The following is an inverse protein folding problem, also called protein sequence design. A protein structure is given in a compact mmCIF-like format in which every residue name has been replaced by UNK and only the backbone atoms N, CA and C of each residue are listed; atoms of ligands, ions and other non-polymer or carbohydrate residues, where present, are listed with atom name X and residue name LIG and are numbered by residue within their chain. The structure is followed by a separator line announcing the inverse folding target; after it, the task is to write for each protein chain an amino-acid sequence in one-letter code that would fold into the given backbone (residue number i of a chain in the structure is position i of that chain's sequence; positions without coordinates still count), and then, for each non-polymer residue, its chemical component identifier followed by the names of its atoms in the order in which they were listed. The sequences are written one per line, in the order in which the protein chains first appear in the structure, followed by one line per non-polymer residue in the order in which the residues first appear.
data_IF_485064389107
#
_entry.id   IF_485064389107
#
_cell.length_a   1.000
_cell.length_b   1.000
_cell.length_c   1.000
_cell.angle_alpha   90.00
_cell.angle_beta   90.00
_cell.angle_gamma   90.00
#
_symmetry.space_group_name_H-M   'P 1'
#
loop_
_entity.id
_entity.type
_entity.pdbx_description
1 polymer ?
#
# COMPACT_ATOMS: atom_id res chain seq x y z
N UNK A 1 0.56 -17.16 -7.95
CA UNK A 1 -0.01 -16.47 -7.13
C UNK A 1 -1.39 -15.57 -7.25
N UNK A 2 -2.14 -15.73 -6.80
CA UNK A 2 -3.91 -15.89 -7.86
C UNK A 2 -3.77 -14.23 -8.43
N UNK A 3 -4.58 -14.17 -9.06
CA UNK A 3 -5.52 -12.93 -9.45
C UNK A 3 -6.74 -12.23 -8.53
N UNK A 4 -7.17 -13.44 -7.87
CA UNK A 4 -8.08 -13.59 -6.46
C UNK A 4 -7.40 -12.60 -5.42
N UNK A 5 -6.23 -13.15 -5.34
CA UNK A 5 -5.05 -11.89 -3.77
C UNK A 5 -5.28 -10.35 -4.64
N UNK A 6 -4.74 -10.05 -5.94
CA UNK A 6 -5.18 -8.86 -5.89
C UNK A 6 -6.62 -8.58 -5.73
N UNK A 7 -7.24 -8.75 -6.05
CA UNK A 7 -8.63 -8.34 -5.97
C UNK A 7 -9.18 -8.57 -3.84
N UNK A 8 -8.35 -9.44 -3.86
CA UNK A 8 -8.64 -9.73 -2.23
C UNK A 8 -8.14 -7.91 -1.38
N UNK A 9 -6.60 -7.83 -1.83
CA UNK A 9 -5.85 -6.93 -1.47
C UNK A 9 -6.59 -5.48 -1.79
N UNK A 10 -7.02 -5.32 -3.36
CA UNK A 10 -7.93 -4.00 -3.36
C UNK A 10 -8.90 -3.82 -2.75
N UNK A 11 -9.41 -4.83 -2.83
CA UNK A 11 -11.28 -4.73 -1.61
C UNK A 11 -10.61 -4.44 -0.32
N UNK A 12 -9.33 -4.91 0.07
CA UNK A 12 -9.13 -4.13 1.91
C UNK A 12 -8.99 -2.69 1.55
N UNK A 13 -8.30 -2.09 0.64
CA UNK A 13 -7.79 -0.69 0.49
C UNK A 13 -8.81 0.21 0.55
N UNK A 14 -10.01 -0.37 -0.24
CA UNK A 14 -11.57 0.48 -0.76
C UNK A 14 -12.55 -0.12 0.72
N UNK A 15 -11.91 -0.53 1.63
CA UNK A 15 -12.55 -0.65 2.93
C UNK A 15 -11.77 0.24 3.58
N UNK A 16 -10.53 0.19 3.90
CA UNK A 16 -9.90 1.41 4.58
C UNK A 16 -10.84 2.78 4.42
N UNK A 17 -10.70 2.74 3.11
CA UNK A 17 -11.24 4.19 2.86
C UNK A 17 -12.35 4.59 2.91
N UNK A 18 -13.72 3.61 2.89
CA UNK A 18 -14.81 3.99 3.56
C UNK A 18 -15.04 3.97 4.59
N UNK A 19 -14.53 3.28 5.73
CA UNK A 19 -13.89 3.57 7.37
C UNK A 19 -13.83 5.25 7.13
N UNK A 20 -12.86 5.59 5.99
CA UNK A 20 -12.41 7.34 6.83
C UNK A 20 -13.00 8.27 5.98
N UNK A 21 -14.02 7.91 5.06
CA UNK A 21 -15.17 8.44 4.17
C UNK A 21 -16.10 9.20 5.20
N UNK A 22 -16.50 10.43 5.42
CA UNK A 22 -17.64 10.37 6.03
C UNK A 22 -18.88 10.11 4.87
N UNK A 23 -20.12 10.09 5.59
CA UNK A 23 -21.37 9.91 4.78
C UNK A 23 -21.11 10.94 3.51
N UNK A 24 -21.43 12.05 3.40
CA UNK A 24 -21.65 13.16 2.78
C UNK A 24 -20.27 13.16 1.93
N UNK A 25 -19.21 12.92 2.24
CA UNK A 25 -18.06 12.39 1.11
C UNK A 25 -17.97 11.21 0.55
N UNK A 26 -18.54 10.36 1.13
CA UNK A 26 -18.31 9.14 0.64
C UNK A 26 -19.55 8.70 -1.10
N UNK A 27 -20.73 9.54 -0.40
CA UNK A 27 -21.93 9.34 -1.67
C UNK A 27 -21.73 11.13 -2.96
N UNK A 28 -21.35 11.80 -2.18
CA UNK A 28 -21.14 12.84 -3.07
C UNK A 28 -19.91 13.34 -3.51
N UNK A 29 -18.92 12.96 -3.06
CA UNK A 29 -17.37 12.84 -3.69
C UNK A 29 -17.22 12.03 -4.70
N UNK A 30 -16.98 12.46 -5.89
CA UNK A 30 -16.32 10.91 -7.03
C UNK A 30 -15.62 10.02 -6.32
N UNK A 31 -14.76 9.93 -5.77
CA UNK A 31 -13.71 9.36 -5.16
C UNK A 31 -15.04 8.24 -4.28
N UNK A 32 -15.35 8.88 -3.06
CA UNK A 32 -16.42 8.21 -2.89
C UNK A 32 -17.56 7.64 -3.36
N UNK A 33 -17.78 8.29 -4.30
CA UNK A 33 -18.79 7.56 -5.45
C UNK A 33 -18.22 6.11 -5.66
N UNK A 34 -16.51 6.06 -6.15
CA UNK A 34 -16.20 5.05 -6.49
C UNK A 34 -16.46 3.66 -5.34
N UNK A 35 -15.82 4.59 -4.22
CA UNK A 35 -15.58 3.12 -3.19
C UNK A 35 -16.97 2.76 -2.75
N UNK A 36 -17.95 3.53 -2.78
CA UNK A 36 -19.37 3.03 -2.24
C UNK A 36 -19.79 2.31 -3.58
N UNK A 37 -19.81 2.03 -4.76
CA UNK A 37 -19.79 1.78 -5.78
C UNK A 37 -19.42 -0.02 -5.88
N UNK A 38 -18.33 0.27 -4.76
CA UNK A 38 -17.34 -1.03 -5.03
C UNK A 38 -17.95 -1.51 -3.38
N UNK A 39 -18.36 -1.04 -3.05
CA UNK A 39 -18.84 -1.52 -1.37
C UNK A 39 -20.49 -1.87 -0.40
N UNK A 40 -21.20 -0.92 -1.58
CA UNK A 40 -22.58 -1.02 -1.68
C UNK A 40 -23.26 -2.06 -1.97
N UNK A 41 -22.35 -3.08 -3.02
CA UNK A 41 -23.33 -4.40 -3.37
C UNK A 41 -23.45 -5.32 -2.06
N UNK A 42 -22.24 -5.55 -1.51
CA UNK A 42 -22.50 -6.08 -0.14
C UNK A 42 -23.06 -5.32 1.51
N UNK A 43 -22.47 -4.75 1.31
CA UNK A 43 -22.90 -4.06 2.37
C UNK A 43 -24.43 -3.65 2.40
N UNK A 44 -24.78 -3.28 1.51
CA UNK A 44 -26.71 -3.12 1.12
C UNK A 44 -27.61 -4.86 1.54
N UNK A 45 -26.84 -5.26 1.04
CA UNK A 45 -27.09 -7.16 1.59
C UNK A 45 -27.08 -7.72 2.65
N UNK A 46 -25.76 -7.33 3.53
CA UNK A 46 -25.75 -7.61 4.62
C UNK A 46 -26.22 -6.87 5.82
N UNK A 47 -26.05 -5.08 5.18
CA UNK A 47 -26.74 -4.75 6.88
C UNK A 47 -27.69 -3.52 5.91
N UNK A 48 -28.66 -4.17 5.70
CA UNK A 48 -30.17 -4.13 5.31
C UNK A 48 -30.79 -2.88 6.19
N UNK A 49 -31.26 -1.74 5.69
CA UNK A 49 -31.42 -0.27 6.29
C UNK A 49 -30.94 0.19 7.97
N UNK A 50 -29.71 -0.28 7.83
CA UNK A 50 -28.68 0.24 8.60
C UNK A 50 -27.76 1.57 8.63
N UNK A 51 -27.79 2.70 8.93
CA UNK A 51 -27.09 3.62 9.19
C UNK A 51 -25.77 3.33 8.76
N UNK A 52 -24.64 4.33 8.26
CA UNK A 52 -23.42 3.99 7.85
C UNK A 52 -22.38 4.07 9.18
N UNK A 53 -22.83 4.50 9.87
CA UNK A 53 -21.89 4.82 11.01
C UNK A 53 -22.36 3.18 11.94
N UNK A 54 -23.06 2.66 11.79
CA UNK A 54 -23.24 0.87 12.40
C UNK A 54 -22.89 0.30 11.50
N UNK A 55 -22.76 0.33 9.94
CA UNK A 55 -22.20 -0.36 9.44
C UNK A 55 -19.87 -0.56 9.43
N UNK A 56 -20.01 1.06 9.39
CA UNK A 56 -18.36 0.82 10.22
C UNK A 56 -17.43 0.42 11.09
N UNK A 57 -18.85 0.23 11.96
CA UNK A 57 -18.30 -1.05 12.95
C UNK A 57 -17.92 -2.14 12.39
N UNK A 58 -17.95 -2.49 11.72
CA UNK A 58 -17.67 -3.94 11.23
C UNK A 58 -16.89 -3.94 10.19
N UNK A 59 -16.54 -3.01 9.49
CA UNK A 59 -15.09 -2.90 8.51
C UNK A 59 -14.02 -3.65 8.79
N UNK A 60 -13.61 -3.55 10.55
CA UNK A 60 -12.53 -4.24 11.02
C UNK A 60 -12.44 -5.90 10.57
N UNK A 61 -13.55 -6.48 11.26
CA UNK A 61 -13.94 -7.53 10.96
C UNK A 61 -14.17 -7.96 9.52
N UNK A 62 -14.56 -7.37 8.47
CA UNK A 62 -14.24 -7.88 7.56
C UNK A 62 -13.15 -7.77 6.84
N UNK A 63 -12.25 -7.12 6.90
CA UNK A 63 -10.85 -6.73 6.58
C UNK A 63 -10.19 -7.97 7.35
N UNK A 64 -10.06 -8.42 8.48
CA UNK A 64 -9.85 -9.94 8.97
C UNK A 64 -10.11 -11.10 8.27
N UNK A 65 -11.63 -11.08 7.71
CA UNK A 65 -12.36 -11.92 6.93
C UNK A 65 -11.82 -12.19 5.72
N UNK A 66 -11.34 -10.97 5.34
CA UNK A 66 -10.98 -10.95 3.27
C UNK A 66 -9.41 -11.94 3.62
N UNK A 67 -8.63 -11.35 4.67
CA UNK A 67 -7.43 -12.04 5.24
C UNK A 67 -7.47 -13.58 5.56
N UNK A 68 -8.35 -13.92 6.18
CA UNK A 68 -8.51 -15.21 6.27
C UNK A 68 -9.12 -15.95 5.09
N UNK A 69 -9.99 -15.09 4.38
CA UNK A 69 -10.38 -15.70 2.99
C UNK A 69 -8.80 -15.84 1.79
N UNK A 70 -7.70 -15.25 1.92
CA UNK A 70 -6.79 -15.26 1.25
C UNK A 70 -5.99 -16.48 1.59
N UNK A 71 -5.94 -16.83 3.08
CA UNK A 71 -5.31 -17.67 3.86
C UNK A 71 -5.93 -19.18 3.40
N UNK A 72 -7.44 -18.89 3.39
CA UNK A 72 -7.96 -20.48 2.77
C UNK A 72 -7.63 -20.56 1.25
N UNK A 73 -7.33 -19.38 0.56
CA UNK A 73 -7.14 -19.28 -0.90
C UNK A 73 -5.51 -20.55 -1.29
N UNK A 74 -4.89 -19.74 -0.52
CA UNK A 74 -3.17 -20.03 -0.94
C UNK A 74 -3.40 -21.75 0.10
N UNK A 75 -4.07 -21.94 0.81
CA UNK A 75 -3.95 -23.38 1.30
C UNK A 75 -4.49 -24.45 0.37
N UNK A 76 -5.85 -23.92 -0.06
CA UNK A 76 -6.74 -25.00 -0.86
C UNK A 76 -5.78 -25.69 -1.87
N UNK A 77 -4.46 -24.86 -2.30
CA UNK A 77 -3.29 -25.06 -3.24
C UNK A 77 -2.88 -25.70 -2.73
N UNK A 78 -2.07 -26.03 -1.67
CA UNK A 78 -1.32 -26.69 -0.94
C UNK A 78 -1.08 -27.09 0.82
N UNK A 79 -1.87 -28.20 0.86
CA UNK A 79 -2.20 -28.81 1.72
C UNK A 79 -1.04 -29.07 2.77
N UNK A 80 0.06 -29.88 2.47
CA UNK A 80 1.16 -30.66 2.90
C UNK A 80 1.57 -28.83 3.92
N UNK A 81 1.64 -27.84 3.83
CA UNK A 81 2.57 -26.53 4.20
C UNK A 81 1.65 -25.59 4.64
N UNK A 82 0.58 -26.06 5.14
CA UNK A 82 -0.71 -24.79 5.71
C UNK A 82 0.16 -24.05 6.85
N UNK A 83 1.03 -24.54 8.00
CA UNK A 83 1.43 -23.39 8.53
C UNK A 83 2.37 -22.44 8.56
N UNK A 84 3.03 -22.82 6.92
CA UNK A 84 4.17 -21.86 6.36
C UNK A 84 3.31 -21.22 5.19
N UNK A 85 2.08 -22.10 4.92
CA UNK A 85 1.28 -20.68 3.89
C UNK A 85 0.42 -19.60 4.62
N UNK A 86 0.29 -19.94 6.15
CA UNK A 86 -0.39 -18.96 7.23
C UNK A 86 0.64 -17.53 7.07
N UNK A 87 1.59 -17.99 7.68
CA UNK A 87 2.37 -17.15 7.97
C UNK A 87 2.87 -16.10 6.50
N UNK A 88 3.83 -16.94 5.60
CA UNK A 88 3.67 -16.22 4.29
C UNK A 88 2.50 -15.14 3.96
N UNK A 89 1.51 -15.47 3.71
CA UNK A 89 0.05 -15.10 4.06
C UNK A 89 -0.20 -14.09 4.37
N UNK A 90 0.32 -13.94 5.98
CA UNK A 90 0.52 -12.61 7.16
C UNK A 90 1.25 -11.84 6.73
N UNK A 91 2.64 -12.46 6.58
CA UNK A 91 3.74 -11.39 5.75
C UNK A 91 3.48 -10.57 4.84
N UNK A 92 2.80 -11.17 3.57
CA UNK A 92 2.53 -10.59 2.21
C UNK A 92 1.15 -9.52 2.86
N UNK A 93 0.87 -9.27 3.61
CA UNK A 93 -0.54 -8.19 4.39
C UNK A 93 -0.12 -7.33 4.97
N UNK A 94 0.88 -7.91 5.92
CA UNK A 94 1.67 -7.13 6.61
C UNK A 94 2.56 -5.91 5.29
N UNK A 95 3.55 -6.60 4.48
CA UNK A 95 3.96 -6.24 3.65
C UNK A 95 2.98 -4.64 2.60
N UNK A 96 2.08 -5.29 2.47
CA UNK A 96 1.19 -4.80 1.20
C UNK A 96 0.66 -3.31 2.34
N UNK A 97 0.32 -3.12 3.47
CA UNK A 97 -0.38 -2.42 4.29
C UNK A 97 0.91 -1.42 4.61
N UNK A 98 1.94 -2.06 4.74
CA UNK A 98 3.17 -0.83 5.23
C UNK A 98 3.45 -0.30 4.02
N UNK A 99 3.23 -0.67 2.84
CA UNK A 99 3.49 0.00 1.60
C UNK A 99 2.57 0.96 1.28
N UNK A 100 0.89 0.37 1.43
CA UNK A 100 0.12 1.33 1.54
C UNK A 100 0.06 2.54 2.39
N UNK A 101 0.38 2.65 3.86
CA UNK A 101 0.55 3.29 4.47
C UNK A 101 1.55 4.48 4.25
N UNK A 102 2.86 3.97 3.51
CA UNK A 102 3.99 4.79 3.50
C UNK A 102 3.57 5.48 1.75
N UNK A 103 2.93 4.58 1.08
CA UNK A 103 2.02 5.47 0.36
C UNK A 103 1.31 6.78 0.17
N UNK A 104 0.11 6.21 1.60
CA UNK A 104 -0.39 7.87 1.80
C UNK A 104 0.46 8.36 2.68
N UNK A 105 1.09 8.39 3.11
CA UNK A 105 2.38 9.47 4.03
C UNK A 105 3.06 10.38 2.70
N UNK A 106 3.31 9.73 1.66
CA UNK A 106 3.91 10.42 0.74
C UNK A 106 2.95 10.81 -0.03
N UNK A 107 1.63 10.50 -0.27
CA UNK A 107 0.68 11.60 -1.15
C UNK A 107 0.22 12.16 -0.26
N UNK A 108 0.13 12.50 0.88
CA UNK A 108 -0.66 12.92 2.19
C UNK A 108 -0.20 14.04 2.18
N UNK A 109 1.58 14.21 2.25
CA UNK A 109 2.71 15.31 2.29
C UNK A 109 3.40 15.91 1.61
N UNK A 110 3.27 15.10 0.46
CA UNK A 110 4.12 15.64 -0.63
C UNK A 110 3.49 16.21 -1.76
N UNK A 111 2.53 16.80 -1.92
CA UNK A 111 1.94 17.53 -3.23
C UNK A 111 0.64 18.83 -2.06
N UNK A 112 0.99 19.75 -2.86
CA UNK A 112 -0.27 20.86 -2.43
C UNK A 112 -1.12 20.31 -2.02
N UNK A 113 -2.31 20.85 -1.35
CA UNK A 113 -3.14 20.46 -0.94
C UNK A 113 -4.02 20.99 -2.11
N UNK A 114 -4.74 20.28 -3.07
CA UNK A 114 -4.81 20.86 -4.82
C UNK A 114 -6.29 19.71 -5.13
N UNK A 115 -6.09 18.72 -4.84
CA UNK A 115 -7.04 17.16 -5.07
C UNK A 115 -7.64 16.77 -3.56
N UNK A 116 -8.91 16.52 -4.63
CA UNK A 116 -9.99 15.52 -3.44
C UNK A 116 -9.37 14.09 -2.80
N UNK A 117 -8.44 13.74 -3.53
CA UNK A 117 -8.30 12.50 -3.08
C UNK A 117 -6.81 12.18 -2.08
N UNK A 118 -6.18 13.80 -2.44
CA UNK A 118 -4.69 13.94 -1.14
C UNK A 118 -5.10 14.12 -0.16
N UNK A 119 -6.52 14.44 0.09
CA UNK A 119 -6.71 14.78 1.58
C UNK A 119 -6.82 13.25 2.59
N UNK A 120 -7.53 12.31 1.63
CA UNK A 120 -7.86 11.21 2.28
C UNK A 120 -6.63 10.20 2.18
N UNK A 121 -5.48 10.63 1.42
CA UNK A 121 -3.87 9.74 1.61
C UNK A 121 -3.54 10.74 2.96
N UNK A 122 -3.34 11.77 3.04
CA UNK A 122 -3.37 12.47 4.12
C UNK A 122 -4.31 11.87 5.35
N UNK A 123 -5.76 12.04 5.45
CA UNK A 123 -5.88 11.42 6.82
C UNK A 123 -5.48 9.98 6.69
N UNK A 124 -5.29 8.85 6.82
CA UNK A 124 -4.80 8.14 6.90
C UNK A 124 -3.43 8.03 7.14
N UNK A 125 -2.20 8.31 6.26
CA UNK A 125 -0.76 9.11 6.82
C UNK A 125 -0.95 9.76 8.46
N UNK A 126 -2.09 10.61 8.29
CA UNK A 126 -1.34 11.82 9.42
C UNK A 126 -1.50 10.56 10.77
N UNK A 127 -1.81 9.71 11.36
CA UNK A 127 -1.56 9.68 12.76
C UNK A 127 0.10 9.09 12.96
N UNK A 128 0.42 8.58 11.95
CA UNK A 128 2.04 8.74 12.22
C UNK A 128 2.83 9.60 11.53
N UNK A 129 2.50 10.85 11.42
CA UNK A 129 2.80 12.13 10.94
C UNK A 129 2.59 12.95 12.57
N UNK A 130 1.34 12.37 13.23
CA UNK A 130 1.71 13.39 14.31
C UNK A 130 2.49 12.63 15.19
N UNK A 131 2.22 11.27 15.04
CA UNK A 131 3.35 10.60 16.53
C UNK A 131 4.76 11.11 16.07
N UNK A 132 5.53 11.01 14.74
CA UNK A 132 6.51 11.31 14.73
C UNK A 132 7.00 12.74 15.52
N UNK A 133 5.89 13.71 15.05
CA UNK A 133 6.29 15.14 15.49
C UNK A 133 6.24 15.20 17.42
N UNK A 134 6.03 14.42 17.61
CA UNK A 134 6.01 14.46 19.47
C UNK A 134 7.47 13.80 20.05
N UNK A 135 8.38 13.57 19.12
CA UNK A 135 9.64 12.97 19.53
C UNK A 135 10.16 13.94 18.74
N UNK A 136 10.46 14.22 17.48
CA UNK A 136 11.14 15.25 16.91
C UNK A 136 10.66 16.60 16.05
N UNK A 137 10.93 17.93 16.63
CA UNK A 137 10.33 19.66 16.51
C UNK A 137 11.00 19.50 15.19
N UNK A 138 9.87 19.42 14.22
CA UNK A 138 10.47 19.86 13.10
C UNK A 138 9.55 21.14 12.94
N UNK A 139 10.15 22.24 12.14
CA UNK A 139 9.23 23.25 11.93
C UNK A 139 8.91 22.96 10.09
N UNK A 140 8.19 22.34 10.26
CA UNK A 140 7.03 22.48 8.67
C UNK A 140 5.90 21.36 8.63
N UNK A 141 4.81 21.90 7.69
CA UNK A 141 3.91 20.69 7.73
C UNK A 141 4.25 19.54 6.15
N UNK A 142 5.39 19.45 5.70
CA UNK A 142 6.00 19.06 4.59
C UNK A 142 6.78 17.40 4.77
N UNK A 143 7.08 17.22 5.93
CA UNK A 143 8.01 16.82 6.53
C UNK A 143 7.61 15.16 6.17
N UNK A 144 7.61 13.95 5.44
CA UNK A 144 7.09 12.91 5.49
C UNK A 144 8.66 11.49 5.78
N UNK A 145 9.77 12.00 5.65
CA UNK A 145 10.68 11.36 5.97
C UNK A 145 10.72 10.33 7.46
N UNK A 146 10.77 11.36 8.49
CA UNK A 146 10.69 10.72 9.53
C UNK A 146 9.90 9.42 10.00
N UNK A 147 8.18 9.59 9.31
CA UNK A 147 7.06 9.15 9.20
C UNK A 147 7.63 7.67 8.28
N UNK A 148 7.87 7.93 7.24
CA UNK A 148 8.61 6.47 5.93
C UNK A 148 9.34 5.73 7.01
N UNK A 149 10.23 6.18 7.79
CA UNK A 149 11.36 5.81 7.85
C UNK A 149 10.96 4.59 9.16
N UNK A 150 9.66 5.62 10.91
CA UNK A 150 8.94 4.78 11.30
C UNK A 150 8.26 3.69 10.77
N UNK A 151 7.31 4.01 10.07
CA UNK A 151 6.98 2.71 9.33
C UNK A 151 7.90 1.63 8.86
N UNK A 152 9.20 1.72 8.15
CA UNK A 152 9.68 0.87 7.54
C UNK A 152 10.77 0.10 9.09
N UNK A 153 10.48 0.52 9.92
CA UNK A 153 11.05 0.12 11.54
C UNK A 153 10.00 -0.43 11.98
N UNK A 154 8.35 0.05 12.13
CA UNK A 154 7.84 -1.00 13.28
C UNK A 154 7.69 -2.30 11.99
N UNK A 155 7.39 -2.57 10.59
CA UNK A 155 7.25 -3.27 9.98
C UNK A 155 8.77 -4.65 10.41
N UNK A 156 9.75 -3.90 10.32
CA UNK A 156 10.84 -4.57 10.56
C UNK A 156 11.02 -5.31 12.04
N UNK A 157 10.42 -4.70 13.42
CA UNK A 157 10.13 -4.96 14.51
C UNK A 157 8.54 -6.11 14.28
N UNK A 158 8.04 -5.96 14.00
CA UNK A 158 6.88 -6.98 13.77
C UNK A 158 7.06 -7.87 13.49
N UNK A 159 7.44 -7.95 11.99
CA UNK A 159 8.58 -9.44 11.57
C UNK A 159 9.68 -10.06 12.36
N UNK A 160 10.42 -9.01 13.21
CA UNK A 160 11.26 -9.95 13.77
C UNK A 160 10.28 -10.59 15.06
N UNK A 161 9.68 -9.90 15.70
CA UNK A 161 8.40 -10.41 16.85
C UNK A 161 7.54 -11.90 16.05
N UNK A 162 7.38 -11.84 15.33
CA UNK A 162 6.17 -12.70 14.28
C UNK A 162 7.72 -14.41 14.65
N UNK A 163 8.16 -14.17 13.60
CA UNK A 163 9.75 -15.02 13.75
C UNK A 163 10.43 -15.34 14.85
N UNK A 164 10.10 -14.37 15.42
CA UNK A 164 10.76 -14.79 17.20
C UNK A 164 9.90 -16.10 17.87
N UNK A 165 8.13 -15.80 17.57
CA UNK A 165 7.10 -16.05 18.21
C UNK A 165 7.54 -17.63 17.52
N UNK A 166 7.37 -17.33 16.51
CA UNK A 166 6.93 -19.14 15.43
C UNK A 166 8.19 -19.89 15.95
N UNK A 167 9.29 -19.16 16.01
CA UNK A 167 10.75 -19.95 16.08
C UNK A 167 10.48 -21.01 17.50
N UNK A 168 10.22 -20.31 18.53
CA UNK A 168 9.51 -20.64 19.82
C UNK A 168 8.44 -21.14 19.55
N UNK A 169 7.35 -21.80 18.45
CA UNK A 169 6.70 -22.11 18.59
C UNK A 169 6.99 -23.93 18.09
N UNK A 170 8.08 -24.08 17.26
CA UNK A 170 8.58 -24.92 16.10
C UNK A 170 9.23 -25.74 16.47
N UNK A 171 10.03 -24.48 17.22
CA UNK A 171 12.10 -25.19 17.80
C UNK A 171 12.12 -24.85 19.38
N UNK A 172 11.35 -24.50 19.89
CA UNK A 172 10.93 -24.20 21.42
C UNK A 172 12.22 -23.21 21.76
N UNK A 173 12.47 -22.21 20.48
CA UNK A 173 13.58 -21.20 20.87
C UNK A 173 13.49 -19.92 20.74
N UNK A 174 13.98 -18.83 21.35
CA UNK A 174 13.38 -17.34 21.30
C UNK A 174 15.11 -17.13 20.69
N UNK A 175 15.86 -17.39 19.53
CA UNK A 175 17.15 -16.71 19.43
C UNK A 175 16.91 -16.00 18.58
N UNK A 176 17.23 -14.73 19.13
CA UNK A 176 17.25 -13.04 18.67
C UNK A 176 18.77 -13.11 17.66
N UNK A 177 19.64 -13.63 17.98
CA UNK A 177 20.60 -14.08 16.77
C UNK A 177 20.37 -13.36 15.58
N UNK A 178 19.14 -14.03 15.02
CA UNK A 178 18.19 -14.19 13.60
C UNK A 178 17.59 -12.78 13.37
N UNK A 179 17.48 -11.93 14.87
CA UNK A 179 16.27 -10.86 14.43
C UNK A 179 17.27 -9.69 13.66
N UNK A 180 18.18 -9.48 14.11
CA UNK A 180 18.89 -8.00 13.13
C UNK A 180 18.82 -8.50 11.30
N UNK A 181 19.27 -9.52 11.58
CA UNK A 181 18.92 -10.48 9.69
C UNK A 181 17.54 -10.37 9.55
N UNK A 182 16.46 -10.75 10.48
CA UNK A 182 15.10 -10.71 9.94
C UNK A 182 14.97 -9.12 10.10
N UNK A 183 15.41 -8.23 10.44
CA UNK A 183 14.38 -6.86 10.47
C UNK A 183 15.30 -6.31 9.35
N UNK A 184 16.50 -6.58 8.94
CA UNK A 184 17.34 -6.30 7.40
C UNK A 184 16.66 -6.45 6.49
N UNK A 185 16.14 -7.84 6.47
CA UNK A 185 15.53 -8.51 5.16
C UNK A 185 14.21 -8.29 5.00
N UNK A 186 13.57 -7.80 6.41
CA UNK A 186 12.41 -6.90 6.49
C UNK A 186 12.38 -5.83 5.70
N UNK A 187 13.42 -4.58 5.91
CA UNK A 187 13.35 -3.59 5.41
C UNK A 187 13.50 -3.41 3.94
N UNK A 188 14.67 -4.55 3.89
CA UNK A 188 14.80 -4.71 2.19
C UNK A 188 13.38 -5.26 0.72
N UNK A 189 12.70 -5.68 2.07
CA UNK A 189 11.27 -6.52 1.10
C UNK A 189 10.60 -5.52 1.17
N UNK A 190 10.67 -4.53 1.91
CA UNK A 190 9.92 -3.35 1.87
C UNK A 190 10.15 -2.33 0.70
N UNK A 191 11.40 -2.10 0.54
CA UNK A 191 11.96 -1.22 -0.28
C UNK A 191 11.65 -2.21 -1.29
N UNK A 192 12.26 -3.36 -1.98
CA UNK A 192 11.11 -3.93 -3.15
C UNK A 192 9.78 -3.81 -3.82
N UNK A 193 8.90 -3.81 -2.51
CA UNK A 193 7.83 -3.80 -2.57
C UNK A 193 7.18 -2.71 -3.04
N UNK A 194 7.94 -1.27 -2.19
CA UNK A 194 7.88 -0.43 -2.93
C UNK A 194 8.17 0.15 -4.29
N UNK A 195 9.02 -0.75 -4.78
CA UNK A 195 9.90 -0.37 -6.01
C UNK A 195 8.76 -1.34 -7.07
N UNK A 196 8.13 -2.37 -6.99
CA UNK A 196 7.54 -3.30 -7.37
C UNK A 196 6.00 -2.45 -7.64
N UNK A 197 5.72 -2.06 -6.49
CA UNK A 197 4.38 -0.76 -6.98
C UNK A 197 4.70 -0.05 -7.93
N UNK A 198 5.75 0.81 -7.65
CA UNK A 198 6.05 1.62 -8.62
C UNK A 198 6.39 1.29 -10.23
N UNK A 199 6.85 0.55 -10.04
CA UNK A 199 7.58 -0.11 -11.41
C UNK A 199 5.48 -0.21 -12.22
N UNK A 200 4.76 -1.28 -11.38
CA UNK A 200 3.61 -1.41 -12.03
C UNK A 200 2.50 0.52 -12.18
N UNK A 201 2.91 1.21 -11.26
CA UNK A 201 2.08 2.44 -11.59
C UNK A 201 2.52 3.11 -12.88
N UNK A 202 4.07 3.00 -13.39
CA UNK A 202 4.38 3.47 -14.42
C UNK A 202 4.18 3.06 -15.47
N UNK A 203 3.67 1.39 -15.69
CA UNK A 203 3.40 0.94 -16.57
C UNK A 203 1.88 1.30 -16.91
N UNK A 204 0.92 1.27 -15.65
CA UNK A 204 -0.54 2.05 -16.06
C UNK A 204 -0.29 3.43 -16.29
N UNK A 205 0.75 3.95 -15.83
CA UNK A 205 1.22 5.63 -16.28
C UNK A 205 1.00 5.74 -17.77
N UNK A 206 1.73 4.52 -18.35
CA UNK A 206 2.34 4.69 -19.43
C UNK A 206 1.04 4.23 -20.60
N UNK A 207 0.06 3.27 -20.04
CA UNK A 207 -0.99 3.10 -20.73
C UNK A 207 -2.63 4.09 -20.58
N UNK A 208 -2.12 4.63 -19.59
CA UNK A 208 -2.79 5.90 -19.77
C UNK A 208 -2.59 7.03 -20.48
N UNK A 209 -1.28 7.37 -20.50
CA UNK A 209 -0.59 8.10 -21.69
C UNK A 209 -1.69 8.01 -23.25
N UNK A 210 -1.67 6.49 -23.21
CA UNK A 210 -1.68 6.20 -25.18
C UNK A 210 -3.56 5.95 -24.98
N UNK A 211 -4.36 6.05 -24.14
CA UNK A 211 -5.75 5.84 -23.91
C UNK A 211 -5.87 7.10 -23.85
N UNK A 212 -5.94 7.95 -22.97
CA UNK A 212 -5.99 9.67 -22.89
C UNK A 212 -7.40 9.47 -22.15
N UNK A 213 -7.93 8.88 -21.25
CA UNK A 213 -9.04 8.96 -19.77
C UNK A 213 -9.07 10.37 -19.43
N UNK A 214 -9.80 10.82 -19.17
CA UNK A 214 -10.55 11.49 -18.50
C UNK A 214 -9.72 12.30 -17.41
N UNK A 215 -9.21 13.09 -17.27
CA UNK A 215 -8.00 13.46 -16.59
C UNK A 215 -8.67 14.04 -14.85
N UNK A 216 -9.99 14.09 -14.99
CA UNK A 216 -10.56 14.42 -13.92
C UNK A 216 -10.96 13.10 -12.77
N UNK A 217 -10.23 11.92 -13.67
CA UNK A 217 -11.11 11.13 -12.67
C UNK A 217 -9.83 10.59 -11.72
N UNK A 218 -10.74 10.46 -10.22
CA UNK A 218 -9.14 10.02 -9.55
C UNK A 218 -8.47 9.43 -9.92
N UNK A 219 -8.55 8.13 -10.15
CA UNK A 219 -7.63 6.99 -10.14
C UNK A 219 -6.36 7.71 -11.56
N UNK A 220 -6.83 8.74 -12.49
CA UNK A 220 -5.63 8.89 -13.12
C UNK A 220 -4.59 9.96 -12.27
N UNK A 221 -5.36 10.57 -11.64
CA UNK A 221 -5.15 12.15 -10.67
C UNK A 221 -3.83 10.65 -9.55
N UNK A 222 -4.59 10.18 -9.36
CA UNK A 222 -3.43 9.51 -8.04
C UNK A 222 -2.37 9.04 -9.09
N UNK A 223 -2.34 8.12 -10.31
CA UNK A 223 -1.06 7.36 -11.00
C UNK A 223 -0.25 9.13 -11.13
N UNK A 224 -1.32 10.06 -11.56
CA UNK A 224 0.21 11.01 -12.43
C UNK A 224 0.85 11.68 -10.93
N UNK A 225 0.04 11.66 -9.58
CA UNK A 225 0.68 12.44 -8.49
C UNK A 225 1.48 11.53 -8.05
N UNK A 226 1.50 10.09 -7.94
CA UNK A 226 2.39 9.38 -7.66
C UNK A 226 3.97 9.11 -8.28
N UNK A 227 3.78 9.64 -9.56
CA UNK A 227 5.09 9.13 -11.03
C UNK A 227 5.35 10.33 -10.93
N UNK A 228 4.95 11.25 -10.86
CA UNK A 228 5.30 12.36 -11.61
C UNK A 228 6.66 13.47 -11.31
N UNK A 229 7.00 13.32 -9.53
CA UNK A 229 8.05 13.24 -8.79
C UNK A 229 9.41 12.79 -9.31
N UNK A 230 8.93 11.21 -9.71
CA UNK A 230 10.24 9.97 -10.11
C UNK A 230 10.05 10.24 -12.10
N UNK A 231 9.19 10.95 -12.96
CA UNK A 231 9.26 10.93 -13.87
C UNK A 231 9.63 12.48 -14.76
N UNK A 232 9.41 13.39 -13.98
CA UNK A 232 9.59 14.64 -14.47
C UNK A 232 11.20 15.22 -14.24
N UNK A 233 12.03 14.68 -13.43
CA UNK A 233 13.77 15.06 -13.93
C UNK A 233 13.72 14.27 -14.67
N UNK A 234 13.62 12.74 -15.43
CA UNK A 234 13.99 12.49 -16.85
C UNK A 234 13.51 12.71 -17.85
N UNK A 235 11.90 13.30 -18.11
CA UNK A 235 11.71 14.24 -18.96
C UNK A 235 12.18 15.51 -19.26
N UNK A 236 13.02 16.00 -18.74
CA UNK A 236 14.04 17.24 -18.68
C UNK A 236 15.17 16.41 -19.79
N UNK A 237 15.28 15.20 -19.79
CA UNK A 237 16.73 15.28 -19.77
C UNK A 237 16.19 14.08 -21.58
N UNK A 238 15.25 13.53 -21.31
CA UNK A 238 14.70 12.59 -22.56
C UNK A 238 13.11 13.24 -22.88
N UNK A 239 12.73 14.08 -23.67
CA UNK A 239 11.72 14.87 -24.00
C UNK A 239 10.48 13.80 -24.26
N UNK A 240 9.25 13.92 -24.18
CA UNK A 240 7.95 12.90 -24.87
C UNK A 240 7.80 12.94 -26.18
N UNK A 241 8.16 11.72 -27.01
CA UNK A 241 8.25 11.63 -28.82
C UNK A 241 6.51 11.60 -28.95
N UNK A 242 5.70 12.76 -29.18
CA UNK A 242 4.06 12.78 -29.10
C UNK A 242 3.77 12.44 -27.82
N UNK A 243 2.59 11.24 -28.25
CA UNK A 243 2.23 10.48 -26.72
C UNK A 243 2.90 10.08 -26.58
N UNK A 244 4.23 9.19 -26.59
CA UNK A 244 4.52 8.22 -26.22
C UNK A 244 5.51 8.91 -25.37
N UNK A 245 5.69 8.49 -23.94
CA UNK A 245 6.14 9.48 -22.68
C UNK A 245 7.65 7.97 -22.53
N UNK A 246 9.02 8.01 -23.76
CA UNK A 246 10.11 7.33 -23.45
C UNK A 246 10.85 7.56 -21.85
N UNK A 247 10.40 8.75 -21.18
CA UNK A 247 11.22 8.84 -19.95
C UNK A 247 10.73 7.29 -19.15
N UNK A 248 9.13 7.19 -18.88
CA UNK A 248 8.47 6.13 -18.36
C UNK A 248 9.91 4.61 -18.49
N UNK A 249 9.39 4.29 -19.80
CA UNK A 249 10.62 3.15 -19.98
C UNK A 249 11.78 3.06 -19.96
N UNK A 250 12.64 4.25 -20.09
CA UNK A 250 13.78 4.55 -19.06
C UNK A 250 13.80 4.14 -17.33
N UNK A 251 13.05 5.00 -16.89
CA UNK A 251 12.60 4.83 -15.10
C UNK A 251 12.16 3.61 -15.02
N UNK A 252 11.63 2.40 -15.76
CA UNK A 252 11.25 1.07 -15.67
C UNK A 252 12.24 0.38 -15.31
N UNK A 253 13.34 0.62 -16.59
CA UNK A 253 14.54 -0.36 -16.31
C UNK A 253 15.34 -0.12 -15.26
N UNK A 254 15.76 1.55 -14.79
CA UNK A 254 16.42 1.78 -13.85
C UNK A 254 15.85 0.98 -12.20
N UNK A 255 14.71 0.95 -12.23
CA UNK A 255 13.67 0.50 -10.67
C UNK A 255 14.11 -1.29 -11.32
N UNK A 256 14.13 -1.56 -12.37
CA UNK A 256 14.24 -3.10 -12.50
C UNK A 256 16.43 -3.08 -12.08
N UNK A 257 16.99 -2.67 -12.32
CA UNK A 257 18.24 -2.58 -12.19
C UNK A 257 18.58 -2.43 -10.53
N UNK A 258 18.03 -1.68 -9.70
CA UNK A 258 17.57 -1.19 -8.59
C UNK A 258 17.19 -2.47 -7.63
N UNK A 259 16.04 -2.78 -7.83
CA UNK A 259 15.70 -4.19 -7.60
C UNK A 259 16.92 -5.49 -7.42
N UNK A 260 17.16 -5.82 -8.97
CA UNK A 260 18.07 -6.77 -9.15
C UNK A 260 19.20 -6.34 -8.28
N UNK A 261 19.74 -5.47 -8.45
CA UNK A 261 21.28 -4.86 -7.13
C UNK A 261 20.36 -5.22 -5.83
N UNK A 262 19.35 -4.76 -5.32
CA UNK A 262 18.89 -5.22 -4.01
C UNK A 262 18.79 -6.78 -3.38
N UNK A 263 18.04 -7.54 -4.30
CA UNK A 263 17.87 -9.09 -3.84
C UNK A 263 19.47 -9.51 -3.96
N UNK A 264 20.19 -9.33 -4.76
CA UNK A 264 21.87 -9.71 -4.97
C UNK A 264 22.78 -9.45 -3.51
N UNK A 265 22.30 -8.15 -2.82
CA UNK A 265 22.82 -7.52 -1.53
C UNK A 265 22.34 -8.49 -0.53
N UNK A 266 21.16 -9.41 -0.96
CA UNK A 266 20.50 -9.74 0.09
C UNK A 266 20.65 -11.59 0.42
N UNK A 267 20.87 -11.89 -1.17
CA UNK A 267 20.98 -13.53 -1.30
C UNK A 267 22.10 -13.54 -0.97
#
# INVERSE_FOLDING_TARGET
MSFINIILKFYIIVLIFRSIFTSQELYFNPFGKMVASLTEPIFSNLFKGKSKAVTDKYIPFMIIFIIFLQFLVNVLGNFSFASIILLDTILDNLSFLSVFFIISIILGAGIGIQTYYSIYFYRIGLPWIKFTRKFINIQDNRIVFPAIILMIFIYGVVIVGLNAILNFIYRGDLFLTGALVKFLSGSVNIIDSLLSYLFWLIVIRALISWVSPDPRNPFVQIVYSLTEPILAPFRRIIPPLGFLDLSAFVVLIIIEIIRNLLLRIYI
#
